data_IF_473048013820
#
_entry.id   IF_473048013820
#
_cell.length_a   1.000
_cell.length_b   1.000
_cell.length_c   1.000
_cell.angle_alpha   90.00
_cell.angle_beta   90.00
_cell.angle_gamma   90.00
#
_symmetry.space_group_name_H-M   'P 1'
#
loop_
_entity.id
_entity.type
_entity.pdbx_description
1 polymer ?
#
# COMPACT_ATOMS: atom_id res chain seq x y z
N UNK A 1 -8.34 -8.00 0.70
CA UNK A 1 -7.80 -7.34 1.80
C UNK A 1 -8.74 -7.08 2.62
N UNK A 2 -8.52 -7.66 4.12
CA UNK A 2 -10.00 -7.08 4.67
C UNK A 2 -10.27 -5.75 4.66
N UNK A 3 -11.06 -5.41 4.75
CA UNK A 3 -11.80 -3.66 4.94
C UNK A 3 -12.76 -3.87 5.89
N UNK A 4 -13.57 -2.47 6.11
CA UNK A 4 -14.77 -2.97 6.84
C UNK A 4 -15.39 -3.24 6.87
N UNK A 5 -15.95 -4.17 5.87
CA UNK A 5 -17.41 -4.90 5.26
C UNK A 5 -17.48 -6.04 4.89
N UNK A 6 -15.93 -6.93 5.13
CA UNK A 6 -15.67 -7.99 3.98
C UNK A 6 -14.79 -9.11 4.69
N UNK A 7 -15.27 -8.82 6.14
CA UNK A 7 -14.66 -9.93 7.28
C UNK A 7 -14.49 -11.55 7.19
N UNK A 8 -16.10 -11.78 6.46
CA UNK A 8 -16.56 -13.55 6.53
C UNK A 8 -15.25 -14.02 5.08
N UNK A 9 -15.87 -12.74 4.28
CA UNK A 9 -15.06 -13.46 2.88
C UNK A 9 -13.52 -13.57 3.08
N UNK A 10 -12.73 -12.59 4.10
CA UNK A 10 -11.88 -12.20 4.15
C UNK A 10 -11.05 -13.73 5.28
N UNK A 11 -11.55 -13.71 5.76
CA UNK A 11 -11.53 -15.33 6.69
C UNK A 11 -11.41 -16.46 5.85
N UNK A 12 -12.59 -16.61 4.82
CA UNK A 12 -12.64 -18.02 4.27
C UNK A 12 -11.64 -17.79 2.88
N UNK A 13 -10.80 -16.82 2.37
CA UNK A 13 -10.41 -16.83 1.23
C UNK A 13 -8.89 -16.37 1.08
N UNK A 14 -8.06 -15.72 2.82
CA UNK A 14 -7.00 -15.21 2.59
C UNK A 14 -6.13 -16.70 2.71
N UNK A 15 -5.18 -16.47 1.81
CA UNK A 15 -4.19 -16.82 1.70
C UNK A 15 -2.69 -16.32 2.17
N UNK A 16 -2.11 -17.10 3.10
CA UNK A 16 -0.89 -15.85 3.74
C UNK A 16 0.60 -16.32 2.55
N UNK A 17 0.79 -15.53 2.29
CA UNK A 17 2.40 -15.50 1.10
C UNK A 17 3.38 -16.06 1.45
N UNK A 18 3.31 -16.88 2.77
CA UNK A 18 4.35 -17.63 3.14
C UNK A 18 4.05 -18.61 2.51
N UNK A 19 3.28 -19.32 2.23
CA UNK A 19 2.70 -20.97 1.70
C UNK A 19 3.47 -20.45 0.32
N UNK A 20 2.64 -19.32 -0.62
CA UNK A 20 3.52 -19.61 -2.11
C UNK A 20 5.24 -18.91 -1.81
N UNK A 21 5.91 -18.45 -1.35
CA UNK A 21 7.00 -18.44 -0.80
C UNK A 21 8.09 -19.38 -0.07
N UNK A 22 7.03 -20.24 0.64
CA UNK A 22 7.97 -21.73 0.77
C UNK A 22 7.74 -22.13 -0.70
N UNK A 23 6.89 -22.16 -1.55
CA UNK A 23 6.91 -23.10 -2.92
C UNK A 23 7.68 -22.14 -3.86
N UNK A 24 7.89 -21.26 -4.01
CA UNK A 24 8.91 -20.61 -4.96
C UNK A 24 10.38 -21.39 -4.43
N UNK A 25 10.43 -20.97 -3.37
CA UNK A 25 11.84 -21.68 -3.06
C UNK A 25 12.46 -22.81 -3.00
N UNK A 26 11.47 -23.80 -3.09
CA UNK A 26 11.43 -25.17 -3.08
C UNK A 26 11.16 -25.71 -4.82
N UNK A 27 11.35 -24.78 -5.14
CA UNK A 27 10.58 -24.96 -6.72
C UNK A 27 11.87 -23.98 -7.89
N UNK A 28 13.00 -23.67 -7.22
CA UNK A 28 14.47 -22.99 -7.54
C UNK A 28 14.34 -21.59 -7.87
N UNK A 29 13.05 -21.14 -7.23
CA UNK A 29 13.13 -19.63 -7.57
C UNK A 29 13.93 -18.58 -6.71
N UNK A 30 14.25 -17.49 -7.75
CA UNK A 30 14.97 -16.96 -6.26
C UNK A 30 15.17 -15.87 -6.65
N UNK A 31 14.50 -15.21 -5.15
CA UNK A 31 14.30 -13.69 -4.97
C UNK A 31 15.75 -12.67 -5.74
N UNK A 32 15.03 -11.41 -6.61
CA UNK A 32 15.72 -10.61 -6.62
C UNK A 32 16.67 -9.19 -6.26
N UNK A 33 17.16 -9.06 -5.78
CA UNK A 33 17.91 -7.41 -5.50
C UNK A 33 16.46 -6.66 -5.70
N UNK A 34 16.20 -5.50 -4.72
CA UNK A 34 15.13 -4.85 -4.81
C UNK A 34 16.06 -3.31 -5.10
N UNK A 35 15.28 -3.11 -6.37
CA UNK A 35 15.49 -1.36 -6.79
C UNK A 35 15.28 -0.35 -5.38
N UNK A 36 15.53 0.86 -5.29
CA UNK A 36 15.17 2.00 -4.55
C UNK A 36 13.65 2.70 -4.68
N UNK A 37 13.65 2.06 -5.79
CA UNK A 37 11.87 2.94 -6.74
C UNK A 37 10.81 1.86 -7.04
N UNK A 38 11.27 0.33 -6.62
CA UNK A 38 10.85 -0.25 -6.60
C UNK A 38 9.39 -0.54 -6.05
N UNK A 39 8.18 -1.42 -6.14
CA UNK A 39 7.18 -1.23 -5.92
C UNK A 39 7.32 -2.41 -4.32
N UNK A 40 5.97 -2.26 -4.07
CA UNK A 40 5.88 -3.31 -2.71
C UNK A 40 6.65 -5.33 -2.98
N UNK A 41 6.25 -5.55 -4.61
CA UNK A 41 6.47 -6.64 -4.61
C UNK A 41 7.81 -7.35 -4.26
N UNK A 42 7.82 -8.01 -3.59
CA UNK A 42 8.89 -9.28 -4.10
C UNK A 42 9.52 -9.82 -5.17
N UNK A 43 10.32 -9.77 -6.10
CA UNK A 43 10.33 -10.55 -6.89
C UNK A 43 11.14 -11.47 -7.28
N UNK A 44 10.31 -12.61 -7.80
CA UNK A 44 11.21 -14.04 -7.85
C UNK A 44 11.73 -14.46 -9.53
N UNK A 45 13.03 -14.70 -10.04
CA UNK A 45 12.91 -15.66 -11.14
C UNK A 45 13.57 -16.80 -11.23
N UNK A 46 13.43 -17.59 -12.03
CA UNK A 46 13.90 -18.95 -12.40
C UNK A 46 14.58 -18.96 -13.66
N UNK A 47 15.67 -19.65 -14.20
CA UNK A 47 16.92 -20.04 -14.80
C UNK A 47 16.71 -20.34 -15.86
N UNK A 48 14.78 -20.87 -16.05
CA UNK A 48 14.54 -22.17 -17.03
C UNK A 48 13.22 -21.29 -17.53
N UNK A 49 12.71 -20.16 -16.83
CA UNK A 49 11.90 -19.39 -17.29
C UNK A 49 11.98 -17.62 -17.50
N UNK A 50 11.19 -17.30 -18.69
CA UNK A 50 12.02 -16.09 -19.06
C UNK A 50 11.30 -14.79 -18.41
N UNK A 51 10.10 -15.04 -17.43
CA UNK A 51 9.34 -14.56 -16.77
C UNK A 51 9.41 -14.44 -14.97
N UNK A 52 9.14 -13.64 -14.38
CA UNK A 52 9.39 -12.89 -13.40
C UNK A 52 7.45 -13.19 -12.49
N UNK A 53 7.81 -13.51 -11.02
CA UNK A 53 6.57 -13.98 -10.44
C UNK A 53 7.23 -12.62 -9.16
N UNK A 54 6.22 -12.03 -8.59
CA UNK A 54 5.98 -10.72 -7.98
C UNK A 54 5.42 -11.07 -6.79
N UNK A 55 5.61 -11.06 -5.76
CA UNK A 55 4.32 -11.60 -4.58
C UNK A 55 4.71 -10.14 -3.57
N UNK A 56 2.90 -10.03 -3.64
CA UNK A 56 2.75 -8.23 -2.86
C UNK A 56 2.06 -9.04 -1.16
N UNK A 57 3.01 -8.46 -0.19
CA UNK A 57 2.27 -9.65 1.21
C UNK A 57 2.50 -8.46 2.16
N UNK A 58 0.59 -7.52 1.73
CA UNK A 58 0.63 -6.50 2.86
C UNK A 58 0.72 -6.48 4.38
N UNK A 59 0.34 -8.11 4.66
CA UNK A 59 0.12 -8.19 6.41
C UNK A 59 1.65 -8.91 6.67
N UNK A 60 2.89 -8.45 6.05
CA UNK A 60 4.24 -9.24 6.28
C UNK A 60 4.15 -7.79 7.35
N UNK A 61 5.70 -8.44 8.29
CA UNK A 61 6.44 -7.98 9.49
C UNK A 61 7.75 -6.90 8.27
N UNK A 62 7.22 -5.18 8.80
CA UNK A 62 8.43 -4.47 7.58
C UNK A 62 7.89 -3.97 6.17
N UNK A 63 6.33 -4.60 6.15
CA UNK A 63 6.04 -4.22 4.81
C UNK A 63 6.08 -2.50 4.32
N UNK A 64 5.79 -1.79 5.78
CA UNK A 64 5.42 -0.27 5.24
C UNK A 64 6.98 0.40 5.70
N UNK A 65 8.36 -0.47 6.44
CA UNK A 65 9.43 0.23 6.28
C UNK A 65 9.86 1.29 5.48
N UNK A 66 10.08 1.01 4.16
CA UNK A 66 10.39 1.47 2.79
C UNK A 66 8.63 2.05 1.86
N UNK A 67 7.80 2.76 2.51
CA UNK A 67 6.21 2.51 2.39
C UNK A 67 6.90 4.93 2.30
N UNK A 68 7.09 4.85 0.82
CA UNK A 68 7.39 6.11 0.12
C UNK A 68 5.80 6.74 -0.70
N UNK A 69 4.69 6.14 -0.14
CA UNK A 69 3.22 6.47 -0.96
C UNK A 69 2.86 7.16 -0.42
N UNK A 70 2.12 8.15 -1.07
CA UNK A 70 0.78 9.13 -0.84
C UNK A 70 0.27 8.94 -1.43
N UNK A 71 -1.11 9.55 -1.91
CA UNK A 71 -2.52 9.22 -2.01
C UNK A 71 -3.35 10.07 -2.27
N UNK A 72 -3.85 11.22 -3.36
CA UNK A 72 -5.06 12.00 -3.40
C UNK A 72 -5.64 11.31 -4.06
N UNK A 73 -7.01 11.43 -3.19
CA UNK A 73 -8.79 10.57 -3.77
C UNK A 73 -9.22 11.56 -4.81
N UNK A 74 -10.34 11.08 -5.87
CA UNK A 74 -10.99 11.53 -6.54
C UNK A 74 -12.01 12.93 -6.01
N UNK A 75 -11.60 12.66 -4.39
CA UNK A 75 -12.66 13.99 -4.05
C UNK A 75 -11.89 15.18 -3.29
N UNK A 76 -10.23 15.37 -3.67
CA UNK A 76 -9.47 16.06 -3.19
C UNK A 76 -8.63 15.76 -1.89
N UNK A 77 -8.86 14.69 -1.25
CA UNK A 77 -8.42 14.60 0.41
C UNK A 77 -7.07 13.71 0.13
N UNK A 78 -5.98 14.12 0.46
CA UNK A 78 -4.36 13.51 0.50
C UNK A 78 -4.73 12.56 1.97
N UNK A 79 -4.44 11.37 1.77
CA UNK A 79 -4.15 10.09 2.18
C UNK A 79 -2.85 9.83 2.32
N UNK A 80 -2.50 9.87 3.67
CA UNK A 80 -0.88 9.31 4.19
C UNK A 80 -0.47 8.15 4.27
N UNK A 81 -2.05 6.97 4.52
CA UNK A 81 -1.72 5.37 4.18
C UNK A 81 -3.23 4.86 3.40
N UNK A 82 -2.99 3.60 2.78
CA UNK A 82 -4.23 3.05 1.92
C UNK A 82 -5.04 2.85 3.47
N UNK A 83 -4.68 2.20 4.41
CA UNK A 83 -5.12 1.79 5.11
C UNK A 83 -5.21 3.06 6.78
N UNK A 84 -5.02 4.04 6.37
CA UNK A 84 -5.32 5.13 7.59
C UNK A 84 -6.77 5.71 7.72
N UNK A 85 -6.85 6.57 8.40
CA UNK A 85 -8.23 7.21 8.92
C UNK A 85 -8.35 8.53 7.94
N UNK A 86 -9.29 9.14 7.39
CA UNK A 86 -9.85 10.73 6.78
C UNK A 86 -8.80 11.00 5.76
N UNK A 87 -8.15 11.67 6.07
CA UNK A 87 -7.69 12.59 5.13
C UNK A 87 -7.74 14.00 5.25
N UNK A 88 -6.12 14.90 5.06
CA UNK A 88 -6.11 16.31 4.50
C UNK A 88 -7.36 16.61 3.47
N UNK A 89 -7.85 17.40 3.59
CA UNK A 89 -8.75 18.74 2.56
C UNK A 89 -7.72 19.18 2.05
N UNK A 90 -7.44 19.04 0.34
CA UNK A 90 -6.61 19.71 -0.58
C UNK A 90 -7.28 20.46 -1.80
N UNK A 91 -8.80 20.60 -1.33
CA UNK A 91 -9.73 20.34 -3.05
C UNK A 91 -9.47 22.34 -2.67
N UNK A 92 -9.84 22.89 -1.50
CA UNK A 92 -9.75 24.63 -1.43
C UNK A 92 -8.75 25.25 -2.54
N UNK A 93 -7.33 23.89 -2.43
CA UNK A 93 -5.97 24.91 -2.60
C UNK A 93 -5.76 23.36 -4.07
N UNK A 94 -6.74 23.29 -4.79
CA UNK A 94 -6.54 22.73 -6.46
C UNK A 94 -7.38 23.16 -7.33
N UNK A 95 -8.07 24.62 -6.71
CA UNK A 95 -8.78 25.47 -7.40
C UNK A 95 -7.91 26.19 -8.57
N UNK A 96 -7.21 26.91 -8.23
CA UNK A 96 -6.33 27.94 -9.13
C UNK A 96 -4.74 27.55 -8.55
N UNK A 97 -3.98 27.81 -10.02
CA UNK A 97 -2.40 27.95 -9.51
C UNK A 97 -1.60 28.58 -8.63
N UNK A 98 -2.18 29.73 -8.50
CA UNK A 98 -1.09 30.74 -7.31
C UNK A 98 -1.47 29.89 -5.82
N UNK A 99 -2.19 28.94 -5.50
CA UNK A 99 -2.63 28.31 -4.47
C UNK A 99 -0.97 27.25 -4.42
N UNK A 100 -0.23 26.86 -5.06
CA UNK A 100 0.51 26.01 -4.96
C UNK A 100 1.99 26.06 -3.89
N UNK A 101 1.79 27.26 -3.55
CA UNK A 101 2.77 27.36 -2.47
C UNK A 101 2.14 27.07 -0.48
N UNK A 102 0.51 27.24 -1.15
CA UNK A 102 -0.10 27.00 -0.07
C UNK A 102 -0.27 25.14 0.58
N UNK A 103 -0.69 24.80 -1.10
CA UNK A 103 -0.64 23.17 -1.42
C UNK A 103 0.70 22.44 -1.33
N UNK A 104 1.55 22.94 -1.29
CA UNK A 104 3.29 22.03 -0.92
C UNK A 104 3.27 22.54 0.07
N UNK A 105 3.34 23.15 1.24
CA UNK A 105 3.07 23.79 2.67
C UNK A 105 2.14 22.87 3.53
N UNK A 106 0.99 22.43 3.06
CA UNK A 106 -0.37 21.46 3.54
C UNK A 106 0.43 19.98 3.45
N UNK A 107 0.79 19.85 2.06
CA UNK A 107 0.98 18.41 1.92
C UNK A 107 2.59 18.13 2.98
N UNK A 108 3.75 18.59 2.87
CA UNK A 108 4.43 18.66 3.58
C UNK A 108 4.56 18.84 5.14
N UNK A 109 3.33 19.72 6.10
CA UNK A 109 3.10 19.59 7.32
C UNK A 109 2.37 18.56 7.66
N UNK A 110 1.40 17.74 6.52
CA UNK A 110 0.65 16.78 6.84
C UNK A 110 1.74 15.56 7.11
N UNK A 111 2.79 15.50 6.29
CA UNK A 111 3.81 14.22 6.74
C UNK A 111 3.63 13.56 8.21
N UNK A 112 4.35 14.82 8.68
CA UNK A 112 4.16 14.28 10.33
C UNK A 112 3.10 13.51 11.06
N UNK A 113 1.88 13.21 10.27
CA UNK A 113 0.84 12.93 10.25
C UNK A 113 0.70 11.32 10.07
N UNK A 114 1.99 10.79 9.40
CA UNK A 114 2.06 9.15 8.68
C UNK A 114 2.37 8.66 9.15
N UNK A 115 1.88 7.54 10.01
CA UNK A 115 2.22 6.63 11.03
C UNK A 115 3.40 5.34 9.85
N UNK A 116 4.59 5.03 10.83
CA UNK A 116 5.50 4.28 10.32
C UNK A 116 4.93 2.91 10.04
N UNK A 117 3.57 2.58 10.25
CA UNK A 117 3.04 1.20 9.59
C UNK A 117 1.40 1.18 10.12
N UNK A 118 0.74 0.42 9.23
CA UNK A 118 -0.62 0.20 9.52
C UNK A 118 -0.53 -0.90 9.72
N UNK A 119 -2.28 -1.12 10.50
CA UNK A 119 -2.31 -2.60 11.79
C UNK A 119 -2.97 -3.37 10.88
N UNK A 120 -2.92 -3.48 9.68
CA UNK A 120 -3.36 -4.82 9.09
C UNK A 120 -3.44 -5.95 9.77
N UNK A 121 -2.27 -6.53 10.23
CA UNK A 121 -2.27 -7.69 11.00
C UNK A 121 -2.81 -7.89 12.34
N UNK A 122 -3.48 -6.49 12.75
CA UNK A 122 -4.40 -6.39 13.95
C UNK A 122 -5.64 -6.52 13.51
N UNK A 123 -6.26 -6.52 12.72
CA UNK A 123 -7.50 -6.59 12.06
C UNK A 123 -8.01 -5.10 11.25
N UNK A 124 -7.16 -4.02 11.96
CA UNK A 124 -7.50 -3.01 11.49
C UNK A 124 -6.90 -2.08 10.19
N UNK A 125 -8.34 -1.99 9.08
CA UNK A 125 -7.77 -1.43 7.89
C UNK A 125 -8.23 0.30 8.03
N UNK A 126 -8.98 0.54 8.80
CA UNK A 126 -9.34 2.17 8.89
C UNK A 126 -10.49 2.50 7.87
N UNK A 127 -10.79 3.23 7.74
CA UNK A 127 -12.13 3.88 7.01
C UNK A 127 -12.23 3.26 5.59
N UNK A 128 -11.32 2.51 5.14
CA UNK A 128 -11.34 1.93 4.03
C UNK A 128 -13.11 0.97 4.08
N UNK A 129 -13.81 1.17 3.14
CA UNK A 129 -14.21 -0.34 2.47
C UNK A 129 -14.48 -0.57 1.29
N UNK A 130 -13.54 -0.06 0.33
CA UNK A 130 -13.24 -1.05 -0.95
C UNK A 130 -11.77 -0.22 -1.52
N UNK A 131 -11.22 -0.80 -2.03
CA UNK A 131 -10.13 -0.16 -2.88
C UNK A 131 -10.30 0.74 -3.55
N UNK A 132 -11.15 1.09 -4.30
CA UNK A 132 -11.74 1.90 -5.22
C UNK A 132 -12.30 3.70 -4.68
N UNK A 133 -12.59 3.37 -3.68
CA UNK A 133 -12.84 4.83 -3.00
C UNK A 133 -11.41 5.87 -3.14
N UNK A 134 -10.20 4.74 -3.10
CA UNK A 134 -9.28 5.71 -2.83
C UNK A 134 -8.60 5.95 -4.62
N UNK A 135 -9.38 5.06 -5.95
CA UNK A 135 -9.09 5.67 -7.13
C UNK A 135 -8.62 4.11 -7.73
N UNK A 136 -8.50 2.72 -7.35
CA UNK A 136 -8.18 1.64 -7.54
C UNK A 136 -9.37 0.62 -7.99
#
# INVERSE_FOLDING_TARGET
>A
MKTTDNDDYFARHHVKAQGLRDWLDRNGWTPTPRAFDAGPALEYRHPDHAGAIGLIAPYAPGFCDSCNRLRVTSKGKLRLCLFGDGGVDLRDLLQEDDDREALTRRIISSLGGKSAGHSLALGRSGDLRNLSQLGG
#
